data_IF_307536249645
#
_entry.id   IF_307536249645
#
_cell.length_a   1.000
_cell.length_b   1.000
_cell.length_c   1.000
_cell.angle_alpha   90.00
_cell.angle_beta   90.00
_cell.angle_gamma   90.00
#
_symmetry.space_group_name_H-M   'P 1'
#
loop_
_entity.id
_entity.type
_entity.pdbx_description
1 polymer ?
#
# COMPACT_ATOMS: atom_id res chain seq x y z
N UNK A 1 4.04 9.16 10.10
CA UNK A 1 5.87 8.63 10.05
C UNK A 1 5.60 7.38 8.78
N UNK A 2 6.68 7.35 8.28
CA UNK A 2 6.54 7.09 6.87
C UNK A 2 7.55 5.27 7.27
N UNK A 3 6.74 4.14 6.36
CA UNK A 3 7.34 2.85 7.61
C UNK A 3 8.11 2.19 6.36
N UNK A 4 9.29 2.10 6.48
CA UNK A 4 10.58 1.57 5.51
C UNK A 4 10.51 -0.14 5.79
N UNK A 5 9.96 -0.72 4.30
CA UNK A 5 9.65 -1.80 3.93
C UNK A 5 10.84 -2.61 3.56
N UNK A 6 11.87 -3.79 3.92
CA UNK A 6 12.39 -4.19 3.59
C UNK A 6 12.31 -5.51 2.66
N UNK A 7 10.87 -5.51 2.06
CA UNK A 7 10.73 -6.50 0.84
C UNK A 7 10.42 -5.70 -0.60
N UNK A 8 10.44 -6.65 -1.50
CA UNK A 8 10.73 -6.25 -2.66
C UNK A 8 8.85 -6.20 -3.26
N UNK A 9 8.61 -5.05 -4.12
CA UNK A 9 7.21 -5.05 -5.43
C UNK A 9 7.30 -4.60 -6.59
N UNK A 10 6.30 -4.63 -6.97
CA UNK A 10 6.30 -4.24 -8.53
C UNK A 10 6.90 -2.93 -8.70
N UNK A 11 7.44 -2.01 -7.59
CA UNK A 11 7.30 -0.83 -7.67
C UNK A 11 8.99 -0.92 -7.92
N UNK A 12 9.62 -1.92 -7.59
CA UNK A 12 11.45 -2.02 -7.68
C UNK A 12 11.54 -1.97 -9.12
N UNK A 13 10.70 -2.35 -9.87
CA UNK A 13 10.73 -3.04 -11.50
C UNK A 13 10.50 -1.58 -11.95
N UNK A 14 9.05 -1.70 -11.76
CA UNK A 14 8.43 -0.21 -12.46
C UNK A 14 9.38 0.91 -12.02
N UNK A 15 9.56 1.82 -11.46
CA UNK A 15 9.88 3.05 -10.74
C UNK A 15 11.51 3.26 -11.70
N UNK A 16 12.31 2.55 -12.40
CA UNK A 16 13.53 2.61 -13.04
C UNK A 16 12.99 3.39 -14.01
N UNK A 17 11.91 2.66 -14.75
CA UNK A 17 11.34 3.20 -15.90
C UNK A 17 10.38 3.98 -16.04
N UNK A 18 9.06 4.25 -15.68
CA UNK A 18 8.00 4.82 -15.64
C UNK A 18 8.32 6.29 -15.24
N UNK A 19 10.26 6.83 -14.26
CA UNK A 19 10.46 7.93 -14.19
C UNK A 19 9.33 9.26 -13.69
N UNK A 20 8.65 8.98 -13.03
CA UNK A 20 7.46 9.71 -12.15
C UNK A 20 7.34 9.21 -10.83
N UNK A 21 7.04 10.31 -10.25
CA UNK A 21 6.27 10.00 -8.39
C UNK A 21 5.60 9.11 -8.78
N UNK A 22 6.23 7.94 -7.81
CA UNK A 22 4.62 6.72 -7.34
C UNK A 22 5.23 6.13 -5.81
N UNK A 23 4.19 5.65 -5.32
CA UNK A 23 4.19 5.42 -4.04
C UNK A 23 3.01 3.74 -3.49
N UNK A 24 3.38 3.10 -2.67
CA UNK A 24 2.52 2.18 -2.46
C UNK A 24 1.63 2.58 -1.42
N UNK A 25 0.50 2.30 -1.30
CA UNK A 25 -0.89 2.35 -0.70
C UNK A 25 -1.67 1.18 -0.49
N UNK A 26 -1.91 0.45 0.93
CA UNK A 26 -3.10 -0.77 0.73
C UNK A 26 -3.13 -0.31 2.80
N UNK A 27 -4.37 -0.91 3.14
CA UNK A 27 -4.79 -1.40 4.70
C UNK A 27 -3.93 -2.33 4.77
N UNK A 28 -3.91 -2.73 6.04
CA UNK A 28 -3.18 -4.31 6.11
C UNK A 28 -1.94 -4.29 6.89
N UNK A 29 -1.28 -5.20 7.94
CA UNK A 29 -0.29 -5.48 8.23
C UNK A 29 0.64 -6.31 7.37
N UNK A 30 1.56 -5.87 6.66
CA UNK A 30 2.40 -6.68 5.57
C UNK A 30 3.46 -8.07 7.08
N UNK A 31 3.06 -7.66 7.96
CA UNK A 31 4.22 -8.78 9.01
C UNK A 31 3.09 -9.91 8.51
N UNK A 32 1.73 -10.10 8.64
CA UNK A 32 1.04 -11.09 8.30
C UNK A 32 1.59 -11.90 6.87
N UNK A 33 2.37 -11.53 6.01
CA UNK A 33 2.22 -11.78 4.45
C UNK A 33 3.04 -13.21 4.79
N UNK A 34 2.24 -14.19 3.83
CA UNK A 34 2.24 -15.56 3.94
C UNK A 34 2.05 -16.54 4.92
N UNK A 35 1.60 -15.77 6.40
CA UNK A 35 1.69 -16.43 7.15
C UNK A 35 -0.13 -16.97 7.43
N UNK A 36 -0.52 -18.18 7.86
CA UNK A 36 -1.67 -18.94 8.25
C UNK A 36 -3.22 -17.85 8.69
N UNK A 37 -2.62 -16.78 9.55
CA UNK A 37 -3.12 -15.88 10.29
C UNK A 37 -3.92 -14.59 9.59
N UNK A 38 -2.76 -14.89 8.05
CA UNK A 38 -3.14 -13.44 6.98
C UNK A 38 -4.60 -13.13 6.95
N UNK A 39 -4.82 -11.88 7.66
CA UNK A 39 -6.22 -11.25 8.03
C UNK A 39 -6.18 -9.61 8.05
N UNK A 40 -7.28 -9.25 7.58
CA UNK A 40 -7.24 -7.28 7.38
C UNK A 40 -8.59 -7.10 7.87
N UNK A 41 -8.23 -6.06 9.04
CA UNK A 41 -9.58 -5.40 9.67
C UNK A 41 -10.47 -4.63 8.78
N UNK A 42 -11.41 -5.17 8.53
CA UNK A 42 -12.67 -4.56 8.06
C UNK A 42 -13.11 -2.85 7.90
N UNK A 43 -12.53 -2.15 9.25
CA UNK A 43 -12.42 -0.73 9.30
C UNK A 43 -11.24 -0.22 8.69
N UNK A 44 -9.85 -1.71 8.19
CA UNK A 44 -9.00 -0.45 7.79
C UNK A 44 -9.60 -0.46 6.83
N UNK A 45 -9.84 -1.60 6.03
CA UNK A 45 -10.56 -1.58 4.86
C UNK A 45 -10.87 -0.85 4.22
N UNK A 46 -12.24 -0.38 4.81
CA UNK A 46 -13.34 0.72 4.33
C UNK A 46 -12.29 2.01 4.48
N UNK A 47 -11.74 2.31 6.04
CA UNK A 47 -10.67 3.55 5.47
C UNK A 47 -9.83 3.80 4.05
N UNK A 48 -9.21 3.01 4.02
CA UNK A 48 -8.64 2.79 2.74
C UNK A 48 -8.96 3.16 1.50
N UNK A 49 -10.34 2.76 1.28
CA UNK A 49 -11.43 2.70 0.25
C UNK A 49 -11.34 4.57 0.38
N UNK A 50 -11.74 5.22 1.00
CA UNK A 50 -12.18 6.81 1.46
C UNK A 50 -10.83 7.56 1.05
N UNK A 51 -10.00 6.71 1.82
CA UNK A 51 -8.32 7.86 1.82
C UNK A 51 -7.68 7.37 0.46
N UNK A 52 -8.07 6.45 -0.47
CA UNK A 52 -7.48 6.80 -1.96
C UNK A 52 -8.59 7.57 -2.85
N UNK A 53 -10.27 7.25 -2.38
CA UNK A 53 -10.84 8.02 -3.03
C UNK A 53 -10.72 9.85 -2.82
N UNK A 54 -10.51 9.92 -1.97
CA UNK A 54 -10.62 11.33 -1.55
C UNK A 54 -8.98 11.93 -2.32
N UNK A 55 -8.19 11.04 -2.09
CA UNK A 55 -6.68 11.91 -2.53
C UNK A 55 -6.67 11.72 -4.59
N UNK A 56 -7.29 10.67 -4.93
CA UNK A 56 -7.61 11.45 -6.04
C UNK A 56 -8.53 11.93 -6.96
N UNK A 57 -9.46 12.21 -6.05
CA UNK A 57 -10.27 13.23 -6.19
C UNK A 57 -10.17 14.94 -5.61
N UNK A 58 -8.64 14.86 -5.25
CA UNK A 58 -8.29 16.15 -4.53
C UNK A 58 -6.82 16.12 -5.65
N UNK A 59 -6.64 15.07 -6.73
CA UNK A 59 -5.30 15.08 -7.46
C UNK A 59 -5.63 16.15 -8.51
#
# INVERSE_FOLDING_TARGET
MWQRRLATSDLNVVLPVWSCPALVYGPGDSELDHTPQESISLDDYSRAIQVLAQVLAEL
#
